data_IF_961727996035
#
_entry.id   IF_961727996035
#
_cell.length_a   1.000
_cell.length_b   1.000
_cell.length_c   1.000
_cell.angle_alpha   90.00
_cell.angle_beta   90.00
_cell.angle_gamma   90.00
#
_symmetry.space_group_name_H-M   'P 1'
#
loop_
_entity.id
_entity.type
_entity.pdbx_description
1 polymer ?
#
# COMPACT_ATOMS: atom_id res chain seq x y z
N UNK A 1 -36.45 -14.04 -3.21
CA UNK A 1 -35.01 -14.54 -4.31
C UNK A 1 -33.97 -14.48 -3.69
N UNK A 2 -33.81 -14.14 -2.33
CA UNK A 2 -32.61 -13.24 -2.05
C UNK A 2 -31.42 -14.18 -1.30
N UNK A 3 -31.84 -15.26 -0.50
CA UNK A 3 -31.18 -15.79 0.70
C UNK A 3 -29.51 -16.73 -0.11
N UNK A 4 -30.03 -16.81 -1.44
CA UNK A 4 -28.34 -17.43 -2.05
C UNK A 4 -27.61 -16.90 -2.21
N UNK A 5 -27.71 -15.24 -2.92
CA UNK A 5 -26.77 -14.33 -3.26
C UNK A 5 -25.77 -13.57 -2.43
N UNK A 6 -26.30 -13.48 -1.23
CA UNK A 6 -25.81 -12.93 0.42
C UNK A 6 -24.89 -13.93 1.12
N UNK A 7 -25.01 -15.75 0.65
CA UNK A 7 -23.62 -15.96 1.21
C UNK A 7 -22.72 -16.31 0.11
N UNK A 8 -22.89 -16.34 -1.16
CA UNK A 8 -21.75 -16.33 -2.04
C UNK A 8 -20.68 -14.72 -1.49
N UNK A 9 -21.29 -14.12 -1.71
CA UNK A 9 -20.73 -12.46 -1.21
C UNK A 9 -20.56 -12.17 -0.13
N UNK A 10 -20.45 -13.07 0.97
CA UNK A 10 -19.89 -13.21 2.41
C UNK A 10 -18.77 -14.34 2.36
N UNK A 11 -18.75 -15.71 1.45
CA UNK A 11 -17.29 -16.30 0.89
C UNK A 11 -16.27 -15.45 0.35
N UNK A 12 -16.68 -14.88 -0.38
CA UNK A 12 -15.70 -13.80 -1.51
C UNK A 12 -14.71 -13.13 -0.93
N UNK A 13 -15.53 -12.33 -0.10
CA UNK A 13 -15.24 -11.27 0.90
C UNK A 13 -14.25 -11.76 2.42
N UNK A 14 -14.49 -13.28 2.65
CA UNK A 14 -13.60 -13.78 3.63
C UNK A 14 -12.25 -14.34 2.71
N UNK A 15 -12.70 -14.86 1.76
CA UNK A 15 -11.06 -15.62 1.02
C UNK A 15 -10.54 -14.31 0.62
N UNK A 16 -11.18 -12.96 0.28
CA UNK A 16 -9.93 -11.94 -0.19
C UNK A 16 -9.06 -11.34 0.56
N UNK A 17 -10.05 -11.08 2.18
CA UNK A 17 -9.14 -11.11 3.43
C UNK A 17 -8.16 -11.66 3.65
N UNK A 18 -8.64 -13.22 3.78
CA UNK A 18 -7.44 -14.17 4.37
C UNK A 18 -6.70 -13.93 2.88
N UNK A 19 -6.64 -13.82 1.82
CA UNK A 19 -5.45 -13.83 0.85
C UNK A 19 -5.18 -12.43 1.26
N UNK A 20 -4.90 -11.63 1.77
CA UNK A 20 -4.45 -10.44 1.59
C UNK A 20 -3.51 -10.50 3.51
N UNK A 21 -4.18 -11.24 4.68
CA UNK A 21 -3.72 -11.31 5.49
C UNK A 21 -2.48 -12.26 5.23
N UNK A 22 -2.37 -13.66 4.38
CA UNK A 22 -1.72 -14.39 3.91
C UNK A 22 -0.24 -13.57 3.88
N UNK A 23 -0.82 -13.26 2.64
CA UNK A 23 0.50 -11.93 1.58
C UNK A 23 1.03 -11.36 2.90
N UNK A 24 0.57 -10.86 4.06
CA UNK A 24 1.56 -10.00 5.22
C UNK A 24 1.89 -10.93 5.79
N UNK A 25 2.31 -12.36 6.37
CA UNK A 25 2.22 -13.33 7.37
C UNK A 25 2.86 -14.32 6.73
N UNK A 26 2.56 -15.20 5.31
CA UNK A 26 2.75 -16.28 4.53
C UNK A 26 2.85 -15.89 3.18
N UNK A 27 3.75 -15.07 2.94
CA UNK A 27 3.58 -14.81 1.44
C UNK A 27 3.80 -15.36 0.51
N UNK A 28 4.67 -17.22 0.38
CA UNK A 28 4.29 -17.37 -0.79
C UNK A 28 3.70 -18.28 -0.30
N UNK A 29 3.40 -19.11 0.40
CA UNK A 29 2.12 -19.89 0.15
C UNK A 29 0.90 -19.02 0.02
N UNK A 30 0.92 -17.89 0.24
CA UNK A 30 -0.28 -16.58 -0.31
C UNK A 30 -0.13 -16.79 -2.20
N UNK A 31 0.78 -17.01 -2.54
CA UNK A 31 1.32 -16.48 -3.69
C UNK A 31 0.78 -17.71 -4.59
N UNK A 32 1.51 -18.86 -3.73
CA UNK A 32 1.13 -20.33 -4.60
C UNK A 32 -0.25 -20.71 -4.51
N UNK A 33 -0.87 -20.17 -3.41
CA UNK A 33 -2.74 -20.46 -3.24
C UNK A 33 -3.43 -19.43 -4.58
N UNK A 34 -3.06 -18.35 -4.80
CA UNK A 34 -3.36 -17.12 -5.49
C UNK A 34 -3.10 -17.61 -6.98
N UNK A 35 -2.32 -18.32 -7.33
CA UNK A 35 -1.72 -18.75 -8.63
C UNK A 35 -2.82 -20.01 -9.16
N UNK A 36 -2.44 -20.60 -7.94
CA UNK A 36 -3.58 -22.21 -8.24
C UNK A 36 -4.58 -22.21 -7.95
N UNK A 37 -5.70 -20.95 -7.52
CA UNK A 37 -6.97 -20.94 -7.39
C UNK A 37 -7.55 -20.16 -8.44
N UNK A 38 -6.17 -20.11 -9.08
CA UNK A 38 -6.80 -18.67 -10.00
C UNK A 38 -7.30 -17.24 -9.50
N UNK A 39 -7.01 -16.17 -10.16
CA UNK A 39 -6.83 -14.81 -10.02
C UNK A 39 -8.02 -13.68 -10.31
N UNK A 40 -8.55 -13.03 -9.76
CA UNK A 40 -9.35 -11.93 -10.37
C UNK A 40 -8.09 -10.87 -10.17
N UNK A 41 -8.48 -9.81 -11.32
CA UNK A 41 -7.72 -8.15 -11.18
C UNK A 41 -7.85 -7.68 -10.55
N UNK A 42 -9.57 -7.72 -10.10
CA UNK A 42 -9.97 -6.84 -8.99
C UNK A 42 -9.40 -6.70 -7.60
N UNK A 43 -9.32 -7.99 -7.13
CA UNK A 43 -8.58 -7.67 -5.86
C UNK A 43 -7.37 -7.09 -5.91
N UNK A 44 -6.27 -7.42 -6.71
CA UNK A 44 -5.03 -6.76 -6.66
C UNK A 44 -4.97 -4.90 -6.95
N UNK A 45 -6.20 -4.75 -8.05
CA UNK A 45 -6.42 -3.38 -7.74
C UNK A 45 -7.66 -2.77 -6.50
N UNK A 46 -7.73 -3.13 -6.37
CA UNK A 46 -8.84 -2.71 -4.58
C UNK A 46 -7.68 -2.41 -3.56
N UNK A 47 -6.57 -3.14 -3.83
CA UNK A 47 -5.62 -3.11 -2.97
C UNK A 47 -4.77 -1.89 -3.27
N UNK A 48 -4.22 -1.91 -4.62
CA UNK A 48 -3.27 -0.65 -4.96
C UNK A 48 -4.39 0.24 -4.51
N UNK A 49 -5.63 0.17 -5.19
CA UNK A 49 -6.79 1.75 -5.13
C UNK A 49 -7.01 2.05 -3.50
N UNK A 50 -6.94 1.10 -2.31
CA UNK A 50 -7.11 1.26 -1.05
C UNK A 50 -6.13 1.58 -0.14
N UNK A 51 -5.08 1.47 -0.86
CA UNK A 51 -3.81 1.36 0.27
C UNK A 51 -3.46 2.82 -0.51
N UNK A 52 -3.35 3.16 -1.77
CA UNK A 52 -3.29 4.35 -2.50
C UNK A 52 -3.69 5.37 -1.75
N UNK A 53 -5.08 5.74 -1.88
CA UNK A 53 -6.31 6.49 -1.54
C UNK A 53 -6.25 6.31 0.09
N UNK A 54 -5.99 5.57 0.77
CA UNK A 54 -5.93 5.87 2.10
C UNK A 54 -4.67 6.49 3.12
N UNK A 55 -3.21 5.96 1.93
CA UNK A 55 -2.27 6.93 2.59
C UNK A 55 -2.20 8.44 1.91
N UNK A 56 -2.51 8.37 0.97
CA UNK A 56 -3.19 9.57 0.65
C UNK A 56 -4.04 10.85 1.71
N UNK A 57 -5.01 10.38 2.02
CA UNK A 57 -5.89 11.11 2.50
C UNK A 57 -5.23 11.16 4.10
N UNK A 58 -4.54 10.12 4.73
CA UNK A 58 -3.88 9.79 6.40
C UNK A 58 -3.36 11.21 5.79
N UNK A 59 -1.99 11.22 5.14
CA UNK A 59 -1.11 12.31 5.00
C UNK A 59 -1.57 13.37 4.73
N UNK A 60 -2.85 14.18 4.00
CA UNK A 60 -3.32 14.77 3.85
C UNK A 60 -3.98 15.61 5.05
N UNK A 61 -4.44 14.77 5.84
CA UNK A 61 -5.32 15.07 7.70
C UNK A 61 -4.09 15.34 8.48
N UNK A 62 -2.98 14.44 8.30
CA UNK A 62 -1.77 14.52 9.02
C UNK A 62 -0.96 15.82 8.77
N UNK A 63 -1.03 16.43 7.42
CA UNK A 63 -0.34 18.07 7.53
C UNK A 63 -1.13 19.09 7.60
N UNK A 64 -2.49 18.49 8.03
CA UNK A 64 -3.48 19.94 8.65
C UNK A 64 -3.11 20.01 10.38
N UNK A 65 -2.80 18.59 10.98
CA UNK A 65 -2.63 18.47 12.17
C UNK A 65 -1.10 19.17 12.32
N UNK A 66 -0.38 19.13 11.72
CA UNK A 66 0.97 19.22 11.88
C UNK A 66 1.20 21.00 11.58
N UNK A 67 0.55 21.61 10.54
CA UNK A 67 0.30 22.92 10.70
C UNK A 67 -0.52 23.39 12.07
N UNK A 68 -1.15 22.74 12.36
CA UNK A 68 -2.05 23.67 13.46
C UNK A 68 -1.33 22.94 14.96
N UNK A 69 -0.42 22.30 14.74
CA UNK A 69 0.51 22.11 15.84
C UNK A 69 2.00 23.02 15.98
N UNK A 70 2.33 23.55 14.49
CA UNK A 70 3.25 24.55 14.55
C UNK A 70 2.82 25.62 15.43
N UNK A 71 1.60 25.84 14.79
CA UNK A 71 0.48 27.58 15.27
C UNK A 71 0.49 27.48 16.75
N UNK A 72 0.45 26.26 17.79
CA UNK A 72 0.14 26.57 18.67
C UNK A 72 1.81 26.76 19.37
N UNK A 73 2.65 26.05 18.55
CA UNK A 73 4.24 26.25 18.94
C UNK A 73 4.43 27.27 19.11
N UNK A 74 4.30 28.20 17.51
CA UNK A 74 4.54 29.45 17.58
C UNK A 74 3.52 30.51 18.54
N UNK A 75 2.87 30.16 18.94
CA UNK A 75 1.66 30.94 19.99
C UNK A 75 1.99 30.55 21.27
N UNK A 76 3.69 29.98 22.05
CA UNK A 76 3.44 29.63 23.05
C UNK A 76 2.84 28.98 23.80
N UNK A 77 1.77 28.24 23.46
CA UNK A 77 1.05 26.85 23.83
C UNK A 77 1.09 25.69 23.83
N UNK A 78 2.25 25.57 24.27
CA UNK A 78 3.14 24.16 24.47
C UNK A 78 2.73 23.48 25.35
N UNK A 79 1.59 22.37 24.82
CA UNK A 79 1.70 21.23 25.95
C UNK A 79 2.36 20.24 25.10
N UNK A 80 3.76 19.64 25.85
CA UNK A 80 4.44 18.71 25.16
C UNK A 80 3.89 17.03 25.23
N UNK A 81 3.01 17.16 25.83
CA UNK A 81 2.07 15.67 25.77
C UNK A 81 1.88 15.42 24.63
N UNK A 82 1.61 14.47 24.31
CA UNK A 82 0.81 13.80 23.39
C UNK A 82 -0.47 13.78 23.65
N UNK A 83 -1.21 15.02 22.95
CA UNK A 83 -2.67 15.48 23.29
C UNK A 83 -3.15 14.19 22.69
N UNK A 84 -4.15 13.16 23.75
CA UNK A 84 -4.78 12.62 23.45
C UNK A 84 -6.17 13.09 23.49
N UNK A 85 -6.45 14.08 23.85
CA UNK A 85 -7.25 15.35 24.09
C UNK A 85 -8.33 14.90 23.08
N UNK A 86 -9.58 15.67 22.18
CA UNK A 86 -10.16 15.85 21.70
C UNK A 86 -9.90 16.18 19.96
N UNK A 87 -9.37 15.28 19.07
CA UNK A 87 -8.85 16.28 17.65
C UNK A 87 -9.72 16.51 17.10
N UNK A 88 -9.62 18.11 17.35
CA UNK A 88 -10.18 18.80 16.16
C UNK A 88 -9.41 19.14 15.27
N UNK A 89 -10.44 18.32 14.17
CA UNK A 89 -9.78 18.49 13.00
C UNK A 89 -10.81 19.87 12.86
N UNK A 90 -10.68 21.03 12.21
CA UNK A 90 -11.18 22.45 11.98
C UNK A 90 -11.24 22.25 10.56
N UNK A 91 -12.59 22.13 10.41
CA UNK A 91 -12.72 22.00 8.72
C UNK A 91 -13.39 23.11 8.17
N UNK A 92 -12.93 24.53 8.21
CA UNK A 92 -13.26 25.79 7.98
C UNK A 92 -12.54 26.20 7.34
N UNK A 93 -12.72 27.28 6.81
CA UNK A 93 -11.55 27.90 5.84
C UNK A 93 -10.33 27.21 5.28
N UNK A 94 -8.92 27.79 5.52
CA UNK A 94 -7.84 27.53 4.87
C UNK A 94 -7.87 25.75 5.14
N UNK A 95 -7.84 24.96 6.30
CA UNK A 95 -7.67 23.58 6.30
C UNK A 95 -8.90 23.08 5.49
N UNK A 96 -9.61 23.64 5.18
CA UNK A 96 -10.69 23.04 4.07
C UNK A 96 -10.41 23.08 2.75
N UNK A 97 -9.87 24.15 2.38
CA UNK A 97 -9.15 23.94 0.83
C UNK A 97 -8.10 23.08 1.08
N UNK A 98 -6.95 23.08 2.04
CA UNK A 98 -6.02 22.93 1.78
C UNK A 98 -6.58 20.79 1.86
N UNK A 99 -7.53 20.30 2.77
CA UNK A 99 -7.97 19.14 2.41
C UNK A 99 -8.44 18.41 1.16
N UNK A 100 -9.17 19.85 0.78
CA UNK A 100 -9.83 19.68 -0.92
C UNK A 100 -8.48 19.42 -1.71
N UNK A 101 -7.75 20.42 -1.76
CA UNK A 101 -6.26 20.11 -2.37
C UNK A 101 -5.78 18.92 -2.30
N UNK A 102 -6.09 18.18 -1.08
CA UNK A 102 -4.86 16.75 -0.83
C UNK A 102 -6.23 15.50 -1.42
N UNK A 103 -7.56 16.06 -1.26
CA UNK A 103 -8.15 15.06 -1.93
C UNK A 103 -8.04 15.13 -3.45
N UNK A 104 -7.58 16.01 -4.39
CA UNK A 104 -7.75 16.46 -5.43
C UNK A 104 -6.31 15.60 -5.65
N UNK A 105 -4.63 15.64 -5.07
CA UNK A 105 -3.71 15.18 -5.24
C UNK A 105 -4.23 13.73 -4.96
N UNK A 106 -4.84 13.37 -4.16
CA UNK A 106 -5.13 11.61 -3.88
C UNK A 106 -5.39 10.77 -4.96
N UNK A 107 -6.30 11.58 -5.79
CA UNK A 107 -7.50 11.08 -6.85
C UNK A 107 -5.82 11.11 -8.26
N UNK A 108 -5.34 12.00 -7.95
CA UNK A 108 -4.32 12.29 -8.91
C UNK A 108 -2.92 10.71 -8.99
N UNK A 109 -2.20 11.18 -7.59
CA UNK A 109 -1.58 10.00 -7.34
C UNK A 109 -2.34 8.06 -7.13
N UNK A 110 -3.22 8.42 -6.96
CA UNK A 110 -3.84 6.95 -6.82
C UNK A 110 -4.21 6.31 -8.49
N UNK A 111 -3.81 7.07 -9.30
CA UNK A 111 -4.41 6.78 -11.10
C UNK A 111 -2.94 6.33 -11.29
N UNK A 112 -1.61 7.52 -10.47
CA UNK A 112 -0.21 7.61 -11.13
C UNK A 112 0.24 5.86 -10.40
N UNK A 113 -0.26 5.49 -9.42
CA UNK A 113 0.02 4.09 -8.88
C UNK A 113 -0.61 2.91 -9.42
N UNK A 114 -1.71 3.03 -10.18
CA UNK A 114 -1.98 1.98 -10.93
C UNK A 114 -0.76 2.02 -11.97
N UNK A 115 -0.55 3.33 -12.82
CA UNK A 115 0.59 2.92 -13.86
C UNK A 115 2.10 2.79 -13.35
N UNK A 116 2.35 3.10 -12.22
CA UNK A 116 3.43 2.92 -11.56
C UNK A 116 3.81 1.07 -11.37
N UNK A 117 2.43 0.38 -10.86
CA UNK A 117 2.34 -0.92 -10.75
C UNK A 117 2.07 -1.95 -11.86
N UNK A 118 1.59 -1.48 -13.21
CA UNK A 118 1.67 -1.70 -14.34
C UNK A 118 3.31 -1.74 -15.28
N UNK A 119 3.80 -0.63 -14.66
CA UNK A 119 4.92 -0.38 -15.29
C UNK A 119 6.31 -1.49 -14.65
N UNK A 120 5.88 -1.65 -13.31
CA UNK A 120 6.52 -2.48 -12.14
C UNK A 120 6.79 -4.06 -12.64
N UNK A 121 5.14 -4.16 -12.94
CA UNK A 121 5.38 -5.75 -12.99
C UNK A 121 5.78 -6.25 -14.85
N UNK A 122 5.27 -4.72 -15.97
CA UNK A 122 5.57 -5.07 -17.31
C UNK A 122 7.19 -5.16 -16.67
N UNK A 123 8.61 -4.18 -16.34
CA UNK A 123 10.19 -4.36 -16.31
C UNK A 123 10.21 -5.89 -15.99
N UNK A 124 9.83 -6.13 -14.62
CA UNK A 124 10.16 -7.38 -13.69
C UNK A 124 9.46 -8.92 -14.91
N UNK A 125 8.21 -8.22 -15.97
CA UNK A 125 8.22 -9.56 -16.55
C UNK A 125 9.29 -9.28 -17.49
N UNK A 126 9.54 -8.74 -18.13
CA UNK A 126 10.75 -8.37 -19.62
C UNK A 126 12.08 -9.38 -18.75
N UNK A 127 12.46 -9.14 -17.86
CA UNK A 127 13.42 -9.65 -17.11
C UNK A 127 13.43 -10.88 -16.74
N UNK A 128 12.25 -11.47 -16.21
CA UNK A 128 12.08 -12.48 -15.51
C UNK A 128 12.25 -13.55 -17.09
N UNK A 129 11.28 -12.66 -18.19
CA UNK A 129 11.28 -14.04 -18.86
C UNK A 129 12.23 -14.20 -20.36
N UNK A 130 12.80 -12.65 -20.45
CA UNK A 130 13.69 -12.41 -21.69
C UNK A 130 15.42 -13.07 -21.15
N UNK A 131 15.61 -12.15 -20.03
CA UNK A 131 16.79 -12.71 -19.31
C UNK A 131 16.94 -13.70 -18.55
N UNK A 132 16.41 -14.32 -17.74
CA UNK A 132 16.40 -15.23 -16.96
C UNK A 132 15.30 -16.63 -17.69
N UNK A 133 15.18 -16.60 -18.68
CA UNK A 133 13.81 -17.27 -19.32
C UNK A 133 13.45 -18.24 -18.18
N UNK A 134 12.19 -17.59 -17.59
CA UNK A 134 11.16 -17.83 -16.41
C UNK A 134 9.90 -18.65 -17.46
N UNK A 135 9.27 -19.33 -16.85
CA UNK A 135 8.02 -19.89 -17.74
C UNK A 135 6.62 -19.14 -17.46
N UNK A 136 6.96 -17.83 -16.31
CA UNK A 136 5.54 -17.24 -15.96
C UNK A 136 4.87 -16.85 -17.25
N UNK A 137 3.73 -15.91 -16.76
CA UNK A 137 3.05 -14.91 -17.60
C UNK A 137 2.75 -13.31 -17.25
N UNK A 138 2.40 -12.72 -17.80
CA UNK A 138 2.58 -11.42 -17.31
C UNK A 138 1.40 -10.74 -16.23
N UNK A 139 0.18 -11.84 -16.73
CA UNK A 139 -1.12 -11.34 -16.02
C UNK A 139 -1.07 -11.76 -14.29
N UNK A 140 0.13 -13.27 -14.03
CA UNK A 140 -0.20 -13.74 -12.47
C UNK A 140 1.27 -12.93 -11.98
N UNK A 141 2.19 -12.23 -12.59
CA UNK A 141 2.38 -11.24 -11.97
C UNK A 141 2.51 -9.91 -11.90
N UNK A 142 1.70 -9.23 -12.21
CA UNK A 142 0.98 -8.12 -12.72
C UNK A 142 -0.34 -8.20 -11.60
N UNK A 143 -1.12 -9.40 -11.08
CA UNK A 143 -1.87 -9.94 -10.08
C UNK A 143 -0.87 -9.68 -8.53
N UNK A 144 0.25 -10.49 -8.50
CA UNK A 144 1.03 -11.16 -7.56
C UNK A 144 2.09 -9.68 -7.36
N UNK A 145 2.32 -8.90 -7.52
CA UNK A 145 2.66 -7.02 -7.73
C UNK A 145 1.57 -6.45 -7.34
N UNK A 146 0.27 -6.93 -7.46
CA UNK A 146 -0.73 -5.64 -6.81
C UNK A 146 -0.94 -6.44 -5.25
N UNK A 147 -1.24 -7.58 -4.99
CA UNK A 147 -1.01 -8.16 -3.72
C UNK A 147 0.17 -6.98 -3.02
N UNK A 148 1.41 -7.15 -3.37
CA UNK A 148 2.47 -6.47 -3.18
C UNK A 148 2.53 -5.34 -2.24
N UNK A 149 1.68 -4.46 -2.95
CA UNK A 149 1.53 -3.00 -2.82
C UNK A 149 0.42 -3.73 -1.00
N UNK A 150 0.07 -4.41 -0.62
CA UNK A 150 0.01 -4.15 0.92
C UNK A 150 0.66 -4.16 1.59
N UNK A 151 2.03 -4.11 1.25
CA UNK A 151 3.27 -3.26 2.08
C UNK A 151 2.96 -2.09 2.53
N UNK A 152 2.21 -1.41 1.50
CA UNK A 152 1.91 -0.37 2.55
C UNK A 152 1.22 0.20 3.95
N UNK A 153 0.57 -0.86 4.40
CA UNK A 153 0.07 -0.77 5.45
C UNK A 153 1.06 -0.35 6.71
N UNK A 154 2.68 -0.65 6.64
CA UNK A 154 3.76 -0.30 7.58
C UNK A 154 3.52 1.38 7.32
N UNK A 155 3.65 2.09 5.87
CA UNK A 155 3.41 3.56 6.02
C UNK A 155 1.63 3.94 6.77
N UNK A 156 0.81 2.91 6.33
CA UNK A 156 -0.27 3.21 7.13
C UNK A 156 -0.53 3.70 8.58
N UNK A 157 0.31 2.51 9.04
CA UNK A 157 0.34 3.07 10.56
C UNK A 157 1.34 4.09 11.06
N UNK A 158 2.43 4.33 10.41
CA UNK A 158 3.26 5.36 10.46
C UNK A 158 2.19 7.09 10.22
N UNK A 159 1.65 6.79 9.41
CA UNK A 159 0.38 8.08 9.04
C UNK A 159 -0.03 8.58 10.04
N UNK A 160 -0.90 7.41 10.82
CA UNK A 160 -1.53 7.34 11.87
C UNK A 160 -1.19 7.92 13.09
N UNK A 161 0.32 7.23 13.49
CA UNK A 161 0.66 7.94 14.52
C UNK A 161 1.40 9.77 14.34
N UNK A 162 1.77 10.05 13.34
CA UNK A 162 1.19 11.31 12.76
C UNK A 162 0.16 11.99 12.74
N UNK A 163 -0.91 11.90 12.57
CA UNK A 163 -1.94 12.15 13.11
C UNK A 163 -2.04 12.49 14.31
N UNK A 164 -1.56 12.09 14.97
CA UNK A 164 -1.63 12.08 16.74
C UNK A 164 -0.27 12.82 17.55
N UNK A 165 0.32 12.39 17.07
CA UNK A 165 2.06 13.57 17.51
C UNK A 165 2.58 13.58 16.70
N UNK A 166 2.59 15.02 15.81
CA UNK A 166 3.21 15.22 14.58
C UNK A 166 4.96 15.50 14.75
N UNK A 167 5.12 15.71 15.43
CA UNK A 167 6.44 15.42 15.92
C UNK A 167 7.02 14.42 16.02
N UNK A 168 6.87 13.38 16.86
CA UNK A 168 7.16 11.33 16.46
C UNK A 168 7.02 10.78 14.90
N UNK A 169 6.01 11.31 14.71
CA UNK A 169 5.25 10.97 13.85
C UNK A 169 5.74 10.93 12.33
N UNK A 170 6.30 12.12 12.22
CA UNK A 170 7.47 12.46 11.00
C UNK A 170 8.95 11.16 11.30
N UNK A 171 9.08 10.97 12.18
CA UNK A 171 10.21 9.67 12.28
C UNK A 171 9.35 8.77 12.08
N UNK A 172 8.32 7.94 12.52
CA UNK A 172 7.67 7.42 12.23
C UNK A 172 6.79 6.93 10.70
N UNK A 173 6.92 7.75 9.99
CA UNK A 173 6.93 8.23 8.96
C UNK A 173 7.72 7.78 8.17
N UNK A 174 8.98 8.31 8.22
CA UNK A 174 10.06 7.88 7.62
C UNK A 174 10.65 6.54 8.19
N UNK A 175 10.14 5.63 9.38
CA UNK A 175 10.90 4.33 9.62
C UNK A 175 9.71 2.97 9.00
N UNK A 176 8.47 4.03 9.10
CA UNK A 176 7.66 2.61 8.32
C UNK A 176 7.76 2.65 6.90
N UNK A 177 8.32 3.95 6.28
CA UNK A 177 8.77 4.09 5.13
C UNK A 177 10.20 2.90 4.86
N UNK A 178 10.80 3.12 5.04
CA UNK A 178 12.08 2.04 5.23
C UNK A 178 11.29 0.87 5.20
N UNK A 179 10.61 0.25 6.39
CA UNK A 179 10.00 -1.10 6.22
C UNK A 179 8.77 -1.10 5.90
N UNK A 180 8.36 -0.59 4.85
CA UNK A 180 7.56 -0.28 3.38
C UNK A 180 8.54 -1.00 2.43
N UNK A 181 9.35 -0.44 2.10
CA UNK A 181 10.34 -0.36 1.00
C UNK A 181 10.72 -1.40 0.68
N UNK A 182 11.67 -2.19 2.12
CA UNK A 182 12.25 -3.41 2.55
C UNK A 182 11.38 -4.42 2.22
N UNK A 183 9.94 -4.36 2.80
CA UNK A 183 8.69 -5.42 3.20
C UNK A 183 8.02 -5.83 1.44
N UNK A 184 8.26 -4.65 0.59
CA UNK A 184 7.51 -4.69 -0.45
C UNK A 184 8.79 -5.41 -1.57
N UNK A 185 10.13 -5.08 -1.44
CA UNK A 185 11.18 -5.77 -2.28
C UNK A 185 10.95 -7.52 -2.31
N UNK A 186 10.66 -7.96 -0.36
CA UNK A 186 10.77 -9.48 -0.64
C UNK A 186 9.82 -9.92 -0.88
N UNK A 187 8.17 -9.11 -0.72
CA UNK A 187 7.02 -9.56 -1.21
C UNK A 187 7.30 -9.85 -3.04
N UNK A 188 7.31 -8.83 -3.61
CA UNK A 188 8.24 -8.60 -5.31
C UNK A 188 9.18 -9.85 -5.85
N UNK A 189 10.08 -10.24 -4.96
CA UNK A 189 10.92 -11.16 -5.08
C UNK A 189 10.53 -12.37 -5.37
N UNK A 190 9.39 -12.80 -3.86
CA UNK A 190 8.55 -14.26 -4.05
C UNK A 190 7.28 -14.36 -4.62
N UNK A 191 7.15 -13.18 -5.23
CA UNK A 191 6.11 -13.00 -6.14
C UNK A 191 6.42 -13.63 -7.99
N UNK A 192 8.05 -13.15 -8.05
CA UNK A 192 8.67 -13.16 -9.24
C UNK A 192 9.16 -14.81 -9.25
N UNK A 193 9.48 -15.21 -8.09
CA UNK A 193 9.85 -16.85 -8.01
C UNK A 193 8.94 -17.81 -8.22
N UNK A 194 7.63 -17.33 -7.98
CA UNK A 194 6.41 -18.70 -7.72
C UNK A 194 5.91 -17.91 -9.04
N UNK A 195 5.91 -17.09 -9.41
CA UNK A 195 5.59 -16.98 -10.78
C UNK A 195 5.95 -17.82 -12.18
N UNK A 196 7.93 -17.19 -11.77
CA UNK A 196 8.18 -17.44 -13.30
C UNK A 196 9.12 -19.16 -12.60
N UNK A 197 9.42 -19.75 -11.70
CA UNK A 197 9.94 -20.39 -11.16
C UNK A 197 11.11 -20.46 -11.04
N UNK A 198 11.63 -19.12 -10.68
CA UNK A 198 13.47 -18.68 -10.90
C UNK A 198 13.80 -18.77 -9.05
N UNK A 199 15.15 -19.08 -9.38
CA UNK A 199 16.00 -18.87 -7.61
C UNK A 199 15.72 -17.61 -6.77
N UNK A 200 15.70 -17.67 -6.16
CA UNK A 200 15.57 -16.59 -5.36
C UNK A 200 16.61 -15.18 -5.68
N UNK A 201 18.13 -15.70 -5.82
CA UNK A 201 18.54 -14.60 -6.07
C UNK A 201 18.13 -13.56 -7.50
N UNK A 202 17.88 -14.85 -8.60
CA UNK A 202 17.31 -14.03 -9.97
C UNK A 202 16.20 -13.22 -9.95
N UNK A 203 15.34 -13.83 -8.97
CA UNK A 203 13.96 -13.44 -8.63
C UNK A 203 14.06 -11.74 -7.53
N UNK A 204 15.51 -11.64 -7.13
CA UNK A 204 15.49 -10.37 -6.42
C UNK A 204 15.74 -9.74 -7.59
N UNK A 205 17.21 -9.96 -8.35
CA UNK A 205 17.11 -9.06 -9.39
C UNK A 205 15.89 -8.52 -10.19
N UNK A 206 15.24 -9.27 -10.28
CA UNK A 206 14.19 -9.02 -11.29
C UNK A 206 13.12 -8.03 -10.83
N UNK A 207 12.93 -8.14 -9.07
CA UNK A 207 12.30 -7.69 -8.32
C UNK A 207 12.46 -5.74 -7.75
N UNK A 208 14.07 -5.54 -8.09
CA UNK A 208 14.98 -4.25 -7.53
C UNK A 208 15.45 -3.61 -9.21
N UNK A 209 15.01 -4.08 -10.56
CA UNK A 209 15.04 -3.93 -11.63
C UNK A 209 14.41 -2.83 -12.33
N UNK A 210 12.89 -2.65 -11.52
CA UNK A 210 12.03 -1.71 -11.73
C UNK A 210 12.00 -0.56 -10.60
N UNK A 211 12.71 -0.35 -9.84
CA UNK A 211 12.82 0.71 -8.68
C UNK A 211 14.26 0.96 -8.87
N UNK A 212 14.95 0.90 -9.96
CA UNK A 212 16.23 1.60 -10.18
C UNK A 212 15.93 1.72 -11.38
#
# INVERSE_FOLDING_TARGET
MDRHRTGAYRGDRVKFANRVKNVIFSPKDAFQNILAEGFSMTEPLAVILGMSFLNIVLFGIGVVRGMSFIEDLFSGRIYVYPDFGEIQINFSGYSALLLTFFLGIAIFFTILSLFSWIVNAGVAHIVAKHIFHGLGDFESILCTYGYSEIASISLTLGLLIFIFSPLIGIFAILGMKIAEFIWRIVLRTLAVSEVYGLDLGRSFLCAITPIF
#
